data_IF_414540062905
#
_entry.id   IF_414540062905
#
_cell.length_a   1.000
_cell.length_b   1.000
_cell.length_c   1.000
_cell.angle_alpha   90.00
_cell.angle_beta   90.00
_cell.angle_gamma   90.00
#
_symmetry.space_group_name_H-M   'P 1'
#
loop_
_entity.id
_entity.type
_entity.pdbx_description
1 polymer ?
#
# COMPACT_ATOMS: atom_id res chain seq x y z
N UNK A 1 3.73 13.65 -31.42
CA UNK A 1 3.99 14.94 -30.76
C UNK A 1 3.18 15.65 -29.31
N UNK A 2 3.86 15.20 -28.46
CA UNK A 2 2.91 15.47 -26.75
C UNK A 2 3.35 17.19 -27.07
N UNK A 3 2.50 18.51 -27.30
CA UNK A 3 2.07 19.84 -26.76
C UNK A 3 2.34 19.04 -25.08
N UNK A 4 3.40 19.97 -24.36
CA UNK A 4 3.72 19.70 -22.72
C UNK A 4 2.18 20.70 -22.61
N UNK A 5 0.99 20.63 -21.99
CA UNK A 5 0.33 20.82 -21.15
C UNK A 5 0.87 22.17 -20.64
N UNK A 6 1.13 23.21 -20.47
CA UNK A 6 2.13 23.90 -19.46
C UNK A 6 0.50 24.09 -18.38
N UNK A 7 -0.01 23.48 -18.34
CA UNK A 7 -1.45 23.83 -17.02
C UNK A 7 -1.00 22.59 -16.68
N UNK A 8 -0.81 21.31 -17.18
CA UNK A 8 -0.13 20.10 -15.93
C UNK A 8 0.95 19.94 -15.22
N UNK A 9 1.07 19.36 -14.37
CA UNK A 9 2.11 19.48 -13.59
C UNK A 9 1.57 18.18 -12.65
N UNK A 10 2.31 17.05 -12.74
CA UNK A 10 1.92 15.69 -12.01
C UNK A 10 3.21 15.47 -10.99
N UNK A 11 2.58 15.42 -9.32
CA UNK A 11 3.09 14.33 -8.86
C UNK A 11 2.90 13.14 -9.11
N UNK A 12 4.35 12.76 -9.03
CA UNK A 12 4.29 10.78 -9.06
C UNK A 12 3.70 10.09 -8.25
N UNK A 13 3.65 8.60 -8.48
CA UNK A 13 2.68 8.07 -7.56
C UNK A 13 3.04 7.89 -6.10
N UNK A 14 4.30 8.15 -6.10
CA UNK A 14 4.64 7.82 -4.13
C UNK A 14 4.43 8.79 -3.84
N UNK A 15 3.81 9.88 -4.11
CA UNK A 15 3.77 11.47 -3.42
C UNK A 15 2.33 11.76 -3.21
N UNK A 16 0.94 11.02 -4.10
CA UNK A 16 -0.07 10.31 -3.98
C UNK A 16 -0.31 9.93 -3.01
N UNK A 17 0.07 9.24 -2.75
CA UNK A 17 -0.18 7.25 -1.78
C UNK A 17 -0.25 8.27 -0.47
N UNK A 18 1.13 9.20 -0.58
CA UNK A 18 1.38 9.08 1.14
C UNK A 18 -0.18 10.85 1.46
N UNK A 19 -0.22 11.18 0.17
CA UNK A 19 -1.31 12.43 0.32
C UNK A 19 -2.90 11.34 0.36
N UNK A 20 -2.94 10.50 0.23
CA UNK A 20 -4.54 9.49 0.14
C UNK A 20 -4.17 9.32 1.42
N UNK A 21 -3.07 8.57 2.06
CA UNK A 21 -3.15 8.20 3.16
C UNK A 21 -3.16 9.50 4.62
N UNK A 22 -2.60 10.52 4.05
CA UNK A 22 -3.35 11.69 5.13
C UNK A 22 -4.08 12.17 4.93
N UNK A 23 -5.03 12.79 3.79
CA UNK A 23 -5.85 13.55 3.67
C UNK A 23 -7.27 12.66 3.05
N UNK A 24 -6.89 11.41 2.52
CA UNK A 24 -7.90 10.39 1.92
C UNK A 24 -8.94 9.94 3.06
N UNK A 25 -9.52 9.02 2.63
CA UNK A 25 -9.56 8.09 1.26
C UNK A 25 -10.28 8.94 0.10
N UNK A 26 -9.65 9.31 -1.00
CA UNK A 26 -10.10 10.33 -1.72
C UNK A 26 -10.73 9.22 -2.85
N UNK A 27 -11.94 10.02 -3.31
CA UNK A 27 -13.19 8.38 -4.13
C UNK A 27 -12.95 9.26 -5.35
N UNK A 28 -12.51 10.57 -6.01
CA UNK A 28 -12.65 11.00 -7.36
C UNK A 28 -11.12 11.70 -7.72
N UNK A 29 -10.62 11.01 -9.11
CA UNK A 29 -9.41 12.29 -9.48
C UNK A 29 -9.90 13.05 -10.47
N UNK A 30 -10.48 14.46 -9.90
CA UNK A 30 -10.87 15.40 -11.13
C UNK A 30 -9.80 15.63 -12.07
N UNK A 31 -8.23 15.27 -12.45
CA UNK A 31 -7.56 15.50 -13.29
C UNK A 31 -8.57 15.43 -14.96
N UNK A 32 -8.19 16.55 -15.53
CA UNK A 32 -8.63 16.40 -16.67
C UNK A 32 -7.77 15.59 -18.26
N UNK A 33 -7.58 14.43 -17.76
CA UNK A 33 -6.35 13.80 -18.48
C UNK A 33 -8.01 12.50 -19.40
N UNK A 34 -7.97 13.23 -20.91
CA UNK A 34 -9.09 11.95 -21.75
C UNK A 34 -8.39 10.73 -21.65
N UNK A 35 -7.64 10.05 -21.32
CA UNK A 35 -7.44 8.42 -21.11
C UNK A 35 -7.34 8.23 -19.43
N UNK A 36 -7.35 8.70 -19.03
CA UNK A 36 -7.36 8.43 -17.69
C UNK A 36 -6.31 7.68 -16.97
N UNK A 37 -5.31 7.93 -17.73
CA UNK A 37 -4.27 6.92 -17.88
C UNK A 37 -3.22 7.70 -16.83
N UNK A 38 -3.40 9.02 -15.86
CA UNK A 38 -2.86 9.64 -14.61
C UNK A 38 -3.93 9.31 -13.60
N UNK A 39 -4.99 8.87 -13.83
CA UNK A 39 -5.80 8.88 -12.65
C UNK A 39 -5.13 8.02 -11.47
N UNK A 40 -5.25 8.62 -10.20
CA UNK A 40 -4.80 7.59 -9.14
C UNK A 40 -6.23 7.06 -7.91
N UNK A 41 -7.40 7.59 -8.58
CA UNK A 41 -8.47 7.04 -7.90
C UNK A 41 -9.36 6.46 -9.15
N UNK A 42 -10.42 5.38 -8.68
CA UNK A 42 -11.17 4.36 -9.08
C UNK A 42 -12.03 4.99 -10.01
N UNK A 43 -12.71 6.14 -9.23
CA UNK A 43 -13.55 6.89 -10.35
C UNK A 43 -12.55 8.38 -10.68
N UNK A 44 -12.34 8.57 -11.72
CA UNK A 44 -11.85 10.07 -12.77
C UNK A 44 -13.31 10.83 -13.52
N UNK A 45 -12.30 12.08 -13.63
CA UNK A 45 -13.33 13.09 -14.71
C UNK A 45 -11.98 12.91 -15.64
N UNK A 46 -12.79 12.42 -16.90
CA UNK A 46 -12.34 13.04 -18.20
C UNK A 46 -12.28 14.26 -18.18
N UNK A 47 -11.59 14.62 -19.65
CA UNK A 47 -11.70 15.75 -20.46
C UNK A 47 -13.38 16.13 -20.66
N UNK A 48 -13.72 15.64 -20.97
CA UNK A 48 -15.24 15.71 -21.31
C UNK A 48 -15.97 15.84 -20.37
N UNK A 49 -15.33 15.28 -18.81
CA UNK A 49 -16.16 15.80 -17.68
C UNK A 49 -15.59 17.20 -16.96
N UNK A 50 -16.24 18.37 -17.52
CA UNK A 50 -15.55 19.52 -16.95
C UNK A 50 -16.14 19.45 -15.40
N UNK A 51 -14.83 19.69 -14.83
CA UNK A 51 -14.25 19.89 -13.01
C UNK A 51 -15.24 21.78 -12.67
N UNK A 52 -15.75 22.68 -13.69
CA UNK A 52 -16.26 23.30 -13.17
C UNK A 52 -17.97 23.54 -13.26
N UNK A 53 -18.33 22.48 -13.44
CA UNK A 53 -20.10 22.23 -13.24
C UNK A 53 -20.33 21.07 -12.83
N UNK A 54 -19.12 19.69 -12.79
CA UNK A 54 -19.59 18.52 -11.91
C UNK A 54 -19.82 18.98 -10.62
N UNK A 55 -20.61 18.22 -10.20
CA UNK A 55 -21.17 17.97 -9.02
C UNK A 55 -20.11 17.07 -7.66
N UNK A 56 -19.58 17.69 -7.26
CA UNK A 56 -18.80 17.17 -5.89
C UNK A 56 -19.64 16.89 -4.57
N UNK A 57 -20.98 17.47 -4.91
CA UNK A 57 -21.67 16.72 -3.40
C UNK A 57 -21.42 15.33 -2.93
N UNK A 58 -20.91 15.23 -1.84
CA UNK A 58 -20.43 14.05 -1.50
C UNK A 58 -19.10 12.96 -1.72
N UNK A 59 -18.59 14.03 -2.15
CA UNK A 59 -17.53 13.04 -2.88
C UNK A 59 -16.11 14.04 -2.20
N UNK A 60 -15.02 13.01 -1.76
CA UNK A 60 -13.74 13.57 -1.43
C UNK A 60 -12.79 12.95 -2.46
N UNK A 61 -12.62 14.68 -3.10
CA UNK A 61 -12.19 15.21 -4.88
C UNK A 61 -10.42 15.01 -4.24
N UNK A 62 -9.92 14.34 -4.84
CA UNK A 62 -8.66 15.22 -5.62
C UNK A 62 -8.28 15.52 -6.76
N UNK A 63 -8.16 16.83 -6.68
CA UNK A 63 -7.31 17.42 -7.30
C UNK A 63 -6.58 18.20 -8.10
N UNK A 64 -5.64 18.37 -9.32
CA UNK A 64 -4.96 19.38 -9.95
C UNK A 64 -5.37 20.20 -10.87
N UNK A 65 -5.31 21.21 -10.37
CA UNK A 65 -5.72 21.92 -11.00
C UNK A 65 -5.43 22.77 -12.32
N UNK A 66 -5.83 23.14 -13.82
CA UNK A 66 -5.44 23.80 -14.63
C UNK A 66 -5.62 25.01 -14.09
N UNK A 67 -4.51 25.71 -13.75
CA UNK A 67 -4.45 27.08 -13.74
C UNK A 67 -4.99 28.42 -14.19
N UNK A 68 -5.54 28.17 -15.35
CA UNK A 68 -5.81 29.08 -15.93
C UNK A 68 -7.83 29.02 -15.20
N UNK A 69 -8.70 28.21 -14.86
CA UNK A 69 -9.44 27.88 -14.58
C UNK A 69 -9.35 27.46 -12.64
N UNK A 70 -8.73 27.29 -11.88
CA UNK A 70 -8.78 27.96 -10.60
C UNK A 70 -10.21 27.94 -9.91
N UNK A 71 -9.79 29.29 -10.30
CA UNK A 71 -10.84 30.02 -9.63
C UNK A 71 -12.33 29.53 -9.32
N UNK A 72 -12.64 28.95 -10.88
CA UNK A 72 -13.72 28.37 -11.13
C UNK A 72 -14.12 26.96 -10.86
N UNK A 73 -13.18 26.44 -10.66
CA UNK A 73 -13.28 24.82 -9.81
C UNK A 73 -13.15 25.17 -8.37
N UNK A 74 -12.62 26.08 -7.70
CA UNK A 74 -12.90 26.49 -6.04
C UNK A 74 -13.96 27.22 -5.87
N UNK A 75 -14.94 27.79 -7.01
CA UNK A 75 -16.38 28.10 -6.60
C UNK A 75 -17.15 27.28 -6.53
N UNK A 76 -17.02 26.20 -7.47
CA UNK A 76 -17.90 25.18 -7.83
C UNK A 76 -17.78 23.98 -6.73
N UNK A 77 -16.74 23.85 -6.02
CA UNK A 77 -16.30 23.03 -4.67
C UNK A 77 -17.03 23.63 -3.35
N UNK A 78 -16.91 25.27 -3.71
CA UNK A 78 -17.61 25.82 -2.78
C UNK A 78 -19.15 25.90 -2.35
N UNK A 79 -19.64 25.81 -3.75
CA UNK A 79 -21.13 25.69 -3.91
C UNK A 79 -21.36 24.37 -3.64
N UNK A 80 -20.95 23.17 -3.76
CA UNK A 80 -21.05 21.85 -3.71
C UNK A 80 -20.85 21.58 -1.77
N UNK A 81 -19.95 22.19 -1.06
CA UNK A 81 -19.88 21.86 0.15
C UNK A 81 -20.96 22.98 0.90
N UNK A 82 -21.51 24.31 0.05
CA UNK A 82 -22.31 24.87 1.05
C UNK A 82 -24.18 24.14 1.12
N UNK A 83 -24.20 23.06 -0.34
CA UNK A 83 -25.58 22.51 -0.31
C UNK A 83 -25.09 20.87 0.68
N UNK A 84 -24.19 20.32 0.79
CA UNK A 84 -23.72 19.45 0.96
C UNK A 84 -22.41 19.36 2.04
N UNK A 85 -22.90 19.67 3.48
CA UNK A 85 -20.88 20.27 4.07
C UNK A 85 -20.45 18.69 4.66
N UNK A 86 -21.27 17.99 4.67
CA UNK A 86 -21.06 16.62 5.43
C UNK A 86 -20.53 15.83 3.95
N UNK A 87 -19.50 14.69 4.30
CA UNK A 87 -18.69 14.06 3.30
C UNK A 87 -18.30 14.83 1.92
N UNK A 88 -18.25 16.07 1.82
CA UNK A 88 -18.26 16.78 0.77
C UNK A 88 -16.60 17.43 1.29
N UNK A 89 -15.61 16.83 0.72
CA UNK A 89 -14.32 17.17 1.10
C UNK A 89 -13.12 17.41 -0.45
N UNK A 90 -11.89 18.09 -0.40
CA UNK A 90 -11.28 18.26 -1.04
C UNK A 90 -9.98 18.45 -0.86
N UNK A 91 -8.93 17.71 -1.66
CA UNK A 91 -7.49 18.35 -1.65
C UNK A 91 -7.07 18.86 -3.11
N UNK A 92 -6.80 19.96 -3.49
CA UNK A 92 -6.36 21.02 -4.09
C UNK A 92 -4.86 20.56 -4.22
N UNK A 93 -4.27 20.42 -5.01
CA UNK A 93 -2.31 21.04 -5.30
C UNK A 93 -2.77 22.37 -6.36
N UNK A 94 -1.98 23.45 -6.14
CA UNK A 94 -2.25 24.48 -6.39
C UNK A 94 -0.62 24.83 -6.23
N UNK A 95 0.14 25.78 -6.84
CA UNK A 95 1.25 26.63 -6.81
C UNK A 95 1.48 28.05 -6.43
N UNK A 96 1.85 28.04 -5.70
CA UNK A 96 1.91 29.44 -5.06
C UNK A 96 2.31 30.83 -6.09
N UNK A 97 1.13 31.21 -6.33
CA UNK A 97 1.02 32.20 -7.62
C UNK A 97 0.68 33.60 -7.17
N UNK A 98 1.26 34.64 -6.27
CA UNK A 98 0.42 35.93 -6.61
C UNK A 98 -0.09 36.20 -7.58
N UNK A 99 -1.35 36.73 -7.35
CA UNK A 99 -1.97 37.43 -8.55
C UNK A 99 -2.92 36.50 -9.45
N UNK A 100 -2.47 35.07 -9.26
CA UNK A 100 -3.75 34.40 -9.81
C UNK A 100 -4.99 34.66 -8.97
N UNK A 101 -6.59 34.97 -9.68
CA UNK A 101 -7.57 35.02 -8.88
C UNK A 101 -7.61 33.81 -7.98
N UNK A 102 -7.24 32.38 -8.56
CA UNK A 102 -7.76 31.76 -7.54
C UNK A 102 -7.10 31.26 -6.14
N UNK A 103 -5.42 31.48 -6.82
CA UNK A 103 -4.80 31.46 -5.75
C UNK A 103 -4.74 32.88 -4.94
N UNK A 104 -5.31 33.80 -5.00
CA UNK A 104 -5.93 35.07 -4.17
C UNK A 104 -7.06 34.96 -3.38
N UNK A 105 -7.70 33.92 -3.99
CA UNK A 105 -8.85 33.93 -3.28
C UNK A 105 -8.61 32.41 -2.09
N UNK A 106 -7.83 31.43 -2.36
CA UNK A 106 -7.52 30.86 -1.47
C UNK A 106 -6.64 31.16 -0.10
N UNK A 107 -5.60 32.23 -0.28
CA UNK A 107 -4.71 32.99 0.64
C UNK A 107 -5.92 33.75 1.54
N UNK A 108 -7.37 34.30 0.37
CA UNK A 108 -8.18 35.27 1.48
C UNK A 108 -8.85 34.37 2.14
N UNK A 109 -9.14 33.32 2.91
CA UNK A 109 -9.79 32.13 3.22
C UNK A 109 -9.62 31.68 3.91
N UNK A 110 -8.04 31.68 4.81
CA UNK A 110 -7.44 30.63 5.47
C UNK A 110 -9.27 30.04 6.59
N UNK A 111 -10.15 30.54 6.89
CA UNK A 111 -10.87 29.62 7.24
C UNK A 111 -11.85 28.64 6.35
N UNK A 112 -11.55 28.44 5.48
CA UNK A 112 -12.11 27.70 4.61
C UNK A 112 -11.24 26.89 3.77
N UNK A 113 -9.99 27.68 3.11
CA UNK A 113 -8.76 26.62 2.72
C UNK A 113 -7.79 26.37 3.85
N UNK A 114 -7.44 25.45 4.27
CA UNK A 114 -6.49 25.40 4.90
C UNK A 114 -4.80 24.84 3.77
N UNK A 115 -3.88 25.53 4.17
CA UNK A 115 -2.58 24.98 3.28
C UNK A 115 -1.84 24.11 4.15
N UNK A 116 -2.07 22.92 4.08
CA UNK A 116 -1.17 22.10 4.30
C UNK A 116 0.24 21.71 4.31
N UNK A 117 0.33 21.65 3.13
CA UNK A 117 1.26 21.70 2.14
C UNK A 117 2.07 22.89 1.23
N UNK A 118 3.56 23.22 1.45
CA UNK A 118 3.75 24.19 0.53
C UNK A 118 5.61 23.66 0.52
N UNK A 119 5.71 23.29 -1.16
CA UNK A 119 7.10 22.65 -1.29
C UNK A 119 7.54 23.76 -2.35
N UNK A 120 8.74 23.86 -2.97
CA UNK A 120 9.49 24.76 -3.78
C UNK A 120 9.48 24.31 -4.93
N UNK A 121 9.19 24.58 -6.14
CA UNK A 121 9.35 23.97 -7.43
C UNK A 121 10.66 23.91 -7.72
N UNK A 122 10.50 22.64 -7.72
CA UNK A 122 12.77 22.32 -8.52
C UNK A 122 13.30 21.30 -7.17
N UNK A 123 12.85 21.09 -6.45
CA UNK A 123 12.93 19.94 -5.15
C UNK A 123 12.77 18.07 -5.28
N UNK A 124 11.16 18.68 -6.94
CA UNK A 124 11.51 17.64 -7.71
C UNK A 124 12.35 16.56 -8.60
N UNK A 125 13.64 16.80 -8.96
CA UNK A 125 14.68 15.98 -8.42
C UNK A 125 15.24 15.17 -6.86
N UNK A 126 14.60 14.19 -6.81
CA UNK A 126 15.18 13.27 -6.24
C UNK A 126 16.12 12.74 -4.87
N UNK A 127 15.99 14.63 -4.54
CA UNK A 127 16.88 14.63 -3.40
C UNK A 127 16.62 14.88 -1.76
N UNK A 128 15.61 14.84 -1.39
CA UNK A 128 15.20 14.76 -0.34
C UNK A 128 14.27 13.65 0.17
N UNK A 129 14.44 12.49 -0.30
CA UNK A 129 13.69 11.61 0.34
C UNK A 129 14.86 10.78 1.20
N UNK A 130 14.74 10.47 2.52
CA UNK A 130 15.77 9.89 3.65
C UNK A 130 15.81 8.61 2.89
N UNK A 131 16.75 8.11 3.26
CA UNK A 131 17.47 7.15 1.93
C UNK A 131 16.31 5.51 1.98
N UNK A 132 15.52 5.19 3.06
CA UNK A 132 14.34 4.43 3.39
C UNK A 132 13.28 4.70 2.57
N UNK A 133 12.90 5.44 2.13
CA UNK A 133 11.52 6.52 0.93
C UNK A 133 12.13 6.80 -0.10
N UNK A 134 13.22 5.85 -1.35
CA UNK A 134 13.60 5.95 -2.87
C UNK A 134 12.84 4.86 -3.45
N UNK A 135 12.16 3.94 -2.69
CA UNK A 135 11.69 2.77 -3.68
C UNK A 135 10.57 3.06 -4.68
N UNK A 136 10.55 2.69 -6.11
CA UNK A 136 9.83 2.83 -6.33
C UNK A 136 8.30 2.12 -5.89
N UNK A 137 6.91 2.54 -5.69
CA UNK A 137 5.73 2.21 -5.38
C UNK A 137 5.51 0.79 -6.05
N UNK A 138 6.11 0.22 -7.19
CA UNK A 138 6.02 -1.25 -7.38
C UNK A 138 7.00 -2.18 -6.55
N UNK A 139 8.16 -1.16 -6.16
CA UNK A 139 8.95 -2.20 -5.30
C UNK A 139 8.03 -2.69 -3.67
N UNK A 140 7.78 -1.69 -3.24
CA UNK A 140 7.12 -1.79 -1.91
C UNK A 140 6.16 -2.74 -2.10
N UNK A 141 5.27 -2.17 -3.17
CA UNK A 141 3.75 -3.61 -3.57
C UNK A 141 4.64 -4.69 -3.52
N UNK A 142 5.27 -5.09 -4.11
CA UNK A 142 6.20 -6.63 -4.52
C UNK A 142 6.87 -6.91 -3.71
N UNK A 143 7.32 -6.06 -2.69
CA UNK A 143 7.83 -6.68 -1.52
C UNK A 143 6.58 -7.15 -0.36
N UNK A 144 5.79 -6.54 -0.32
CA UNK A 144 4.29 -7.00 0.40
C UNK A 144 4.08 -8.05 -0.31
N UNK A 145 3.90 -8.05 -1.31
CA UNK A 145 3.47 -9.34 -2.31
C UNK A 145 4.17 -10.48 -1.78
N UNK A 146 5.50 -10.15 -1.82
CA UNK A 146 6.10 -11.31 -1.31
C UNK A 146 6.26 -12.18 -0.08
N UNK A 147 6.60 -10.83 1.29
CA UNK A 147 6.12 -11.45 2.30
C UNK A 147 4.66 -11.59 2.54
N UNK A 148 3.45 -11.37 2.20
CA UNK A 148 1.65 -11.57 2.52
C UNK A 148 2.26 -13.26 1.56
N UNK A 149 2.44 -13.55 0.32
CA UNK A 149 2.41 -14.57 -0.10
C UNK A 149 3.08 -15.89 0.50
N UNK A 150 4.55 -15.40 0.69
CA UNK A 150 5.54 -16.00 1.25
C UNK A 150 4.75 -16.45 3.07
N UNK A 151 4.52 -15.58 3.38
CA UNK A 151 3.97 -16.25 4.50
C UNK A 151 2.43 -16.56 5.06
N UNK A 152 1.74 -16.46 3.80
CA UNK A 152 0.04 -17.09 4.20
C UNK A 152 0.16 -18.07 3.22
N UNK A 153 1.18 -18.44 2.22
CA UNK A 153 1.46 -19.71 1.25
C UNK A 153 2.40 -20.42 1.66
N UNK A 154 3.16 -20.28 3.13
CA UNK A 154 4.20 -21.14 3.35
C UNK A 154 5.24 -21.78 2.60
N UNK A 155 5.76 -20.44 1.67
CA UNK A 155 6.47 -20.79 0.63
C UNK A 155 8.05 -21.08 1.16
N UNK A 156 8.90 -21.64 0.56
CA UNK A 156 10.09 -21.58 1.04
C UNK A 156 10.94 -20.89 0.02
N UNK A 157 12.05 -20.48 0.58
CA UNK A 157 12.89 -18.80 -0.38
C UNK A 157 12.71 -19.26 -1.83
N UNK A 158 13.44 -20.82 -1.58
CA UNK A 158 13.10 -21.15 -3.35
C UNK A 158 12.41 -21.09 -4.45
N UNK A 159 10.73 -20.51 -3.73
CA UNK A 159 9.71 -20.13 -4.03
C UNK A 159 9.62 -18.98 -4.62
N UNK A 160 10.14 -18.08 -3.76
CA UNK A 160 10.35 -16.64 -3.65
C UNK A 160 11.64 -16.10 -4.19
N UNK A 161 12.38 -16.49 -4.14
CA UNK A 161 13.77 -16.32 -5.00
C UNK A 161 14.41 -17.06 -5.76
N UNK A 162 15.13 -16.95 -6.86
CA UNK A 162 15.99 -17.50 -7.39
C UNK A 162 17.25 -17.53 -6.30
N UNK A 163 17.89 -18.65 -6.28
CA UNK A 163 19.35 -19.10 -5.07
C UNK A 163 20.36 -18.38 -5.79
N UNK A 164 20.46 -18.32 -7.29
CA UNK A 164 21.65 -17.96 -8.15
C UNK A 164 20.73 -16.99 -9.58
N UNK A 165 21.73 -15.88 -9.92
CA UNK A 165 21.20 -16.12 -11.35
C UNK A 165 21.83 -17.09 -12.33
N UNK A 166 20.68 -17.22 -13.26
CA UNK A 166 20.69 -18.54 -14.08
C UNK A 166 20.07 -19.64 -13.66
N UNK A 167 19.55 -19.72 -12.35
CA UNK A 167 18.93 -20.73 -11.45
C UNK A 167 17.37 -21.02 -11.92
N UNK A 168 16.73 -20.24 -13.14
CA UNK A 168 15.67 -20.03 -12.98
C UNK A 168 14.88 -21.37 -13.41
N UNK A 169 14.00 -21.75 -12.79
CA UNK A 169 13.32 -23.07 -12.82
C UNK A 169 12.01 -22.79 -13.29
N UNK A 170 11.09 -23.08 -14.23
CA UNK A 170 9.58 -23.24 -14.46
C UNK A 170 8.87 -24.10 -13.62
N UNK A 171 9.83 -25.06 -12.60
CA UNK A 171 8.60 -25.67 -12.40
C UNK A 171 8.75 -25.91 -10.70
N UNK A 172 9.62 -25.00 -10.44
CA UNK A 172 9.56 -24.85 -8.95
C UNK A 172 9.65 -23.37 -8.42
N UNK A 173 10.08 -22.59 -9.10
CA UNK A 173 9.69 -21.24 -8.75
C UNK A 173 8.38 -20.82 -9.32
N UNK A 174 7.85 -19.35 -8.61
CA UNK A 174 6.48 -19.15 -8.54
C UNK A 174 6.56 -18.91 -10.11
N UNK A 175 5.75 -19.13 -10.96
CA UNK A 175 5.66 -18.39 -12.36
C UNK A 175 4.42 -17.43 -12.43
N UNK A 176 4.72 -16.31 -13.33
CA UNK A 176 3.96 -15.29 -13.44
C UNK A 176 2.06 -15.89 -12.88
N UNK A 177 2.03 -16.96 -13.95
CA UNK A 177 0.79 -17.41 -13.91
C UNK A 177 -0.03 -17.89 -12.52
N UNK A 178 1.31 -18.53 -11.76
CA UNK A 178 1.17 -18.90 -10.51
C UNK A 178 0.20 -17.94 -9.64
N UNK A 179 0.90 -16.38 -9.74
CA UNK A 179 0.19 -15.26 -9.08
C UNK A 179 -0.73 -14.26 -9.65
N UNK A 180 -1.34 -14.27 -10.10
CA UNK A 180 -2.59 -13.47 -10.92
C UNK A 180 -2.68 -11.86 -10.36
N UNK A 181 -1.41 -11.09 -10.77
CA UNK A 181 -1.76 -9.28 -10.54
C UNK A 181 -2.17 -9.13 -11.75
N UNK A 182 -3.18 -7.71 -12.23
CA UNK A 182 -3.12 -7.38 -13.48
C UNK A 182 -2.02 -5.68 -13.22
N UNK A 183 -1.61 -6.21 -14.59
CA UNK A 183 -0.11 -5.66 -15.27
C UNK A 183 0.91 -4.95 -13.88
N UNK A 184 1.95 -5.29 -14.61
CA UNK A 184 3.70 -4.58 -14.49
C UNK A 184 4.38 -5.72 -13.32
N UNK A 185 4.70 -6.20 -13.56
CA UNK A 185 5.92 -7.59 -12.66
C UNK A 185 6.91 -7.22 -12.35
N UNK A 186 7.70 -7.04 -11.05
CA UNK A 186 9.32 -7.51 -10.97
C UNK A 186 8.99 -8.87 -9.74
N UNK A 187 10.36 -9.16 -9.77
CA UNK A 187 10.94 -9.92 -9.23
C UNK A 187 11.99 -9.62 -7.66
N UNK A 188 11.24 -9.92 -6.42
CA UNK A 188 11.53 -9.35 -5.75
C UNK A 188 12.95 -10.42 -4.73
N UNK A 189 13.91 -9.74 -4.00
CA UNK A 189 14.65 -10.39 -3.12
C UNK A 189 14.74 -9.92 -1.69
N UNK A 190 13.91 -10.70 -0.77
CA UNK A 190 13.74 -10.48 0.50
C UNK A 190 14.70 -9.60 1.20
N UNK A 191 15.93 -10.25 0.99
CA UNK A 191 17.28 -9.82 1.97
C UNK A 191 17.29 -8.90 1.63
N UNK A 192 17.82 -8.04 0.44
CA UNK A 192 18.12 -7.28 -0.11
C UNK A 192 17.65 -5.94 0.31
N UNK A 193 16.03 -6.39 0.16
CA UNK A 193 15.08 -5.57 0.45
C UNK A 193 14.71 -5.00 1.76
N UNK A 194 15.04 -5.96 2.78
CA UNK A 194 15.27 -5.99 4.73
C UNK A 194 16.01 -4.99 5.10
N UNK A 195 17.43 -4.83 4.22
CA UNK A 195 18.64 -3.99 4.83
C UNK A 195 17.93 -2.37 4.15
N UNK A 196 17.25 -2.68 2.84
CA UNK A 196 16.75 -1.14 2.11
C UNK A 196 15.81 -0.34 3.12
N UNK A 197 15.14 -1.34 3.98
CA UNK A 197 13.66 -0.91 4.69
C UNK A 197 14.35 -0.72 5.99
N UNK A 198 15.66 -0.40 6.50
CA UNK A 198 16.05 -0.30 7.88
C UNK A 198 15.58 -1.57 8.60
N UNK A 199 15.15 -3.06 8.53
CA UNK A 199 15.46 -4.03 9.37
C UNK A 199 16.58 -4.65 8.95
N UNK A 200 17.07 -5.28 10.30
CA UNK A 200 18.22 -5.91 10.14
C UNK A 200 18.25 -7.51 9.24
N UNK A 201 18.89 -7.36 8.08
CA UNK A 201 18.70 -8.59 6.98
C UNK A 201 19.13 -9.87 7.71
N UNK A 202 19.66 -9.95 8.55
CA UNK A 202 20.48 -11.13 9.53
C UNK A 202 19.27 -11.71 9.95
N UNK A 203 18.38 -11.16 10.50
CA UNK A 203 17.02 -11.90 11.01
C UNK A 203 16.09 -12.28 10.57
N UNK A 204 16.03 -11.67 9.41
CA UNK A 204 15.22 -12.05 8.23
C UNK A 204 15.78 -13.33 7.44
N UNK A 205 14.56 -14.46 7.00
CA UNK A 205 15.22 -15.64 6.02
C UNK A 205 14.34 -15.69 5.14
N UNK A 206 13.95 -16.42 3.63
CA UNK A 206 12.88 -17.32 3.45
C UNK A 206 12.28 -18.24 4.42
N UNK A 207 13.18 -18.99 5.17
CA UNK A 207 12.64 -19.32 6.39
C UNK A 207 11.97 -18.81 7.62
N UNK A 208 11.75 -17.54 7.71
CA UNK A 208 11.50 -17.18 8.78
C UNK A 208 9.79 -17.14 8.24
N UNK A 209 9.46 -16.51 7.08
CA UNK A 209 7.88 -16.19 6.46
C UNK A 209 7.28 -17.46 6.87
N UNK A 210 8.12 -17.89 6.20
CA UNK A 210 7.37 -19.87 6.19
C UNK A 210 7.43 -20.26 7.65
N UNK A 211 7.71 -20.19 8.34
CA UNK A 211 7.59 -20.41 10.25
C UNK A 211 7.02 -19.56 10.73
N UNK A 212 7.02 -18.31 10.68
CA UNK A 212 5.93 -17.40 11.24
C UNK A 212 4.78 -17.66 10.62
N UNK A 213 4.21 -18.27 9.57
CA UNK A 213 3.03 -18.30 8.90
C UNK A 213 2.54 -19.66 9.31
N UNK A 214 3.49 -21.11 9.65
CA UNK A 214 2.87 -21.93 10.38
C UNK A 214 3.04 -21.87 11.70
N UNK A 215 3.85 -21.21 12.82
CA UNK A 215 3.71 -20.33 13.98
C UNK A 215 1.82 -19.87 14.04
N UNK A 216 1.32 -18.81 13.21
CA UNK A 216 0.15 -18.42 13.62
C UNK A 216 -0.83 -19.09 12.79
N UNK A 217 -0.49 -20.29 11.81
CA UNK A 217 -2.02 -21.58 11.61
C UNK A 217 -1.94 -22.26 12.82
N UNK A 218 -0.67 -22.41 13.38
CA UNK A 218 -0.62 -23.31 14.96
C UNK A 218 -1.58 -22.88 15.79
N UNK A 219 -1.23 -21.46 15.98
CA UNK A 219 -1.80 -20.89 17.33
C UNK A 219 -3.40 -20.62 17.05
N UNK A 220 -3.63 -20.72 15.89
CA UNK A 220 -5.01 -20.46 15.28
C UNK A 220 -5.70 -21.69 15.11
N UNK A 221 -5.60 -23.00 15.80
CA UNK A 221 -5.63 -24.53 16.14
C UNK A 221 -6.00 -24.69 14.43
N UNK A 222 -5.18 -24.21 13.85
CA UNK A 222 -5.87 -24.58 12.48
C UNK A 222 -5.18 -26.45 12.13
N UNK A 223 -6.29 -27.21 11.41
CA UNK A 223 -6.04 -28.66 11.33
C UNK A 223 -3.97 -29.12 10.77
N UNK A 224 -3.42 -29.89 11.33
CA UNK A 224 -2.04 -30.23 11.08
C UNK A 224 -2.26 -30.51 9.72
N UNK A 225 -2.88 -30.96 9.07
CA UNK A 225 -3.11 -31.94 8.17
C UNK A 225 -2.97 -30.36 7.10
N UNK A 226 -3.65 -29.41 6.89
CA UNK A 226 -3.71 -28.36 6.00
C UNK A 226 -2.48 -28.11 6.26
N UNK A 227 -1.76 -27.28 7.55
CA UNK A 227 -0.37 -26.83 7.44
C UNK A 227 0.50 -27.64 6.45
N UNK A 228 0.65 -28.91 6.81
CA UNK A 228 1.69 -30.08 6.18
C UNK A 228 1.58 -29.73 4.26
N UNK A 229 0.08 -29.47 3.89
CA UNK A 229 -0.14 -29.81 2.63
C UNK A 229 0.18 -28.23 2.49
N UNK A 230 -0.74 -27.29 2.96
CA UNK A 230 0.02 -25.92 2.23
C UNK A 230 1.16 -25.77 1.80
N UNK A 231 2.34 -26.41 2.90
CA UNK A 231 3.59 -25.51 2.56
C UNK A 231 4.42 -26.68 2.29
N UNK A 232 3.76 -28.01 1.98
CA UNK A 232 4.49 -29.16 1.10
C UNK A 232 5.38 -29.65 2.36
N UNK A 233 5.48 -29.92 3.33
CA UNK A 233 6.37 -30.75 4.28
C UNK A 233 6.02 -31.80 4.20
N UNK A 234 7.61 -32.26 3.96
CA UNK A 234 7.14 -34.14 3.88
C UNK A 234 7.23 -34.86 5.15
N UNK A 235 7.68 -34.11 6.27
CA UNK A 235 7.37 -34.65 7.36
C UNK A 235 6.53 -33.60 8.60
N UNK A 236 6.17 -33.66 10.08
CA UNK A 236 5.78 -33.48 10.94
C UNK A 236 6.36 -32.02 11.33
N UNK A 237 7.80 -32.01 10.33
CA UNK A 237 8.66 -30.80 11.09
C UNK A 237 8.20 -29.21 11.69
N UNK A 238 7.38 -28.88 10.79
CA UNK A 238 6.29 -27.91 11.72
C UNK A 238 5.62 -27.76 12.73
N UNK A 239 5.37 -28.68 13.51
CA UNK A 239 4.60 -29.08 14.57
C UNK A 239 6.13 -28.69 15.36
N UNK A 240 7.21 -28.53 15.42
CA UNK A 240 8.08 -28.13 16.07
C UNK A 240 7.95 -26.41 16.58
N UNK A 241 7.30 -25.81 15.65
CA UNK A 241 7.25 -24.32 15.56
C UNK A 241 5.76 -24.18 16.79
N UNK A 242 5.42 -24.85 17.66
CA UNK A 242 4.44 -24.65 18.23
C UNK A 242 5.05 -24.69 19.57
N UNK A 243 5.41 -23.05 19.75
CA UNK A 243 5.84 -22.75 21.40
C UNK A 243 4.40 -22.96 21.65
N UNK A 244 4.70 -23.43 22.42
CA UNK A 244 3.76 -23.87 24.07
C UNK A 244 4.19 -23.06 25.13
N UNK A 245 3.16 -21.71 25.81
CA UNK A 245 3.51 -21.29 27.22
C UNK A 245 3.39 -22.29 28.09
N UNK A 246 3.69 -21.60 29.17
CA UNK A 246 3.96 -21.91 30.37
C UNK A 246 3.13 -23.15 30.97
N UNK A 247 1.69 -22.13 30.90
CA UNK A 247 -0.01 -22.83 31.43
C UNK A 247 -0.16 -23.69 30.52
N UNK A 248 0.11 -23.79 29.38
CA UNK A 248 -0.05 -24.92 28.02
C UNK A 248 1.26 -26.19 28.49
N UNK A 249 2.15 -25.63 28.72
CA UNK A 249 3.17 -26.99 29.40
C UNK A 249 2.69 -27.77 30.91
N UNK A 250 1.71 -27.40 31.81
CA UNK A 250 1.46 -27.87 33.07
C UNK A 250 -0.15 -28.42 32.78
N UNK A 251 -0.85 -28.53 31.62
CA UNK A 251 -1.97 -29.18 31.50
C UNK A 251 -1.48 -30.58 31.61
N UNK A 252 -0.53 -31.12 30.65
CA UNK A 252 -0.44 -33.11 31.18
C UNK A 252 0.02 -33.20 32.48
N UNK A 253 1.20 -32.30 33.12
CA UNK A 253 1.36 -33.01 34.57
C UNK A 253 0.53 -33.14 35.32
N UNK A 254 -0.22 -31.66 35.44
CA UNK A 254 -1.33 -31.53 36.00
C UNK A 254 -2.57 -32.53 35.95
N UNK A 255 -2.87 -32.82 34.49
CA UNK A 255 -4.12 -34.01 34.55
C UNK A 255 -3.78 -35.71 34.75
N UNK A 256 -2.09 -36.04 34.71
CA UNK A 256 -1.42 -37.27 35.31
C UNK A 256 -1.52 -37.11 36.53
N UNK A 257 -1.43 -35.84 37.41
CA UNK A 257 -1.01 -36.19 39.06
C UNK A 257 -2.66 -35.78 39.36
N UNK A 258 -3.74 -35.50 39.24
CA UNK A 258 -4.99 -35.57 39.11
C UNK A 258 -5.58 -37.24 38.97
N UNK A 259 -5.14 -37.59 37.80
CA UNK A 259 -5.37 -39.34 37.06
C UNK A 259 -4.37 -40.41 38.20
N UNK A 260 -3.27 -39.97 39.21
CA UNK A 260 -2.73 -40.97 39.59
C UNK A 260 -2.95 -40.71 41.23
N UNK A 261 -3.90 -39.30 41.75
CA UNK A 261 -4.20 -39.44 42.99
C UNK A 261 -5.47 -40.03 43.13
N UNK A 262 -6.44 -40.01 41.93
CA UNK A 262 -7.86 -40.57 41.94
C UNK A 262 -7.63 -42.23 41.86
N UNK A 263 -6.54 -42.82 41.22
CA UNK A 263 -5.95 -44.23 41.36
C UNK A 263 -5.65 -44.68 42.50
N UNK A 264 -5.10 -43.97 43.52
CA UNK A 264 -4.79 -44.24 44.90
C UNK A 264 -5.81 -43.77 45.96
N UNK A 265 -7.03 -43.54 45.64
CA UNK A 265 -8.01 -43.76 46.58
C UNK A 265 -9.19 -44.56 45.88
#
# INVERSE_FOLDING_TARGET
MWRQDRDDWMLGPVHWVDIDLEFGPFTIDCSVVPSRANSYCYRSWSREEDARVQRFDGLNAWEKLPFSILKEILVNFLRAKKRQQWGTAACFLVPVWPGNPGWDMVVSMPEVFRVELQREAGRYRDEALAPHTRWAYGTRCALWAAILVGFFGLFRKDNLTTGKAGAWNTRGALVRDDVLFQAGGQVVWIRALAQQVGLEPGSYSGHSLRWGGATAALRLDVNNIYIKLQGDWKSDRFEGYRELDREQKLILPVAMAEAAAAACS
#
